data_IF_940187260608
#
_entry.id   IF_940187260608
#
_cell.length_a   1.000
_cell.length_b   1.000
_cell.length_c   1.000
_cell.angle_alpha   90.00
_cell.angle_beta   90.00
_cell.angle_gamma   90.00
#
_symmetry.space_group_name_H-M   'P 1'
#
loop_
_entity.id
_entity.type
_entity.pdbx_description
1 polymer ?
#
# COMPACT_ATOMS: atom_id res chain seq x y z
N UNK A 1 2.58 36.90 -18.61
CA UNK A 1 2.43 36.33 -17.51
C UNK A 1 2.27 34.56 -18.39
N UNK A 2 3.50 33.77 -18.31
CA UNK A 2 3.07 32.49 -19.15
C UNK A 2 2.18 31.80 -18.10
N UNK A 3 1.28 31.18 -18.27
CA UNK A 3 0.18 30.68 -17.90
C UNK A 3 0.91 28.86 -18.50
N UNK A 4 1.34 28.27 -17.46
CA UNK A 4 2.07 26.65 -17.53
C UNK A 4 0.54 26.07 -17.15
N UNK A 5 -0.35 25.73 -18.17
CA UNK A 5 -1.24 24.92 -17.89
C UNK A 5 -0.18 23.26 -17.73
N UNK A 6 0.22 23.44 -16.59
CA UNK A 6 0.66 21.46 -16.20
C UNK A 6 -0.65 20.97 -15.94
N UNK A 7 -1.31 20.42 -17.03
CA UNK A 7 -1.73 19.11 -16.58
C UNK A 7 -0.90 17.67 -16.13
N UNK A 8 -0.70 18.20 -14.48
CA UNK A 8 -0.08 17.28 -13.87
C UNK A 8 -1.07 15.96 -13.74
N UNK A 9 -0.86 14.93 -14.55
CA UNK A 9 -0.86 13.63 -14.56
C UNK A 9 -0.47 13.02 -13.50
N UNK A 10 -0.31 13.84 -12.54
CA UNK A 10 0.22 13.02 -11.08
C UNK A 10 -0.86 11.64 -10.50
N UNK A 11 -1.26 11.02 -11.47
CA UNK A 11 -1.80 9.97 -10.98
C UNK A 11 -0.23 8.97 -10.21
N UNK A 12 0.40 9.53 -9.03
CA UNK A 12 1.08 8.57 -8.41
C UNK A 12 0.43 7.37 -7.96
N UNK A 13 0.50 6.39 -8.58
CA UNK A 13 -0.64 4.96 -8.23
C UNK A 13 0.75 4.31 -8.25
N UNK A 14 0.74 3.60 -6.75
CA UNK A 14 1.78 3.07 -6.29
C UNK A 14 1.16 1.73 -6.12
N UNK A 15 2.20 0.88 -6.35
CA UNK A 15 1.49 -0.91 -6.12
C UNK A 15 2.33 -1.58 -5.39
N UNK A 16 2.03 -2.95 -4.76
CA UNK A 16 2.81 -3.66 -4.04
C UNK A 16 2.55 -4.94 -4.41
N UNK A 17 3.06 -5.88 -4.65
CA UNK A 17 3.23 -7.97 -5.04
C UNK A 17 4.43 -8.21 -3.81
N UNK A 18 3.46 -9.44 -2.38
CA UNK A 18 4.70 -9.97 -2.01
C UNK A 18 3.92 -11.56 -2.45
N UNK A 19 4.62 -12.34 -2.45
CA UNK A 19 4.34 -13.73 -2.23
C UNK A 19 4.02 -14.21 -1.05
N UNK A 20 2.92 -15.03 -0.81
CA UNK A 20 2.35 -15.69 0.55
C UNK A 20 3.17 -16.83 1.13
N UNK A 21 4.29 -17.13 0.29
CA UNK A 21 5.44 -17.99 0.62
C UNK A 21 6.40 -17.46 1.52
N UNK A 22 5.89 -16.00 1.57
CA UNK A 22 7.32 -15.05 2.60
C UNK A 22 6.52 -14.23 3.30
N UNK A 23 5.26 -14.82 3.77
CA UNK A 23 4.63 -14.09 4.98
C UNK A 23 3.91 -14.98 5.61
N UNK A 24 3.58 -14.60 6.60
CA UNK A 24 2.79 -15.41 8.11
C UNK A 24 1.68 -15.44 7.72
N UNK A 25 0.61 -16.33 7.70
CA UNK A 25 -1.35 -16.02 7.50
C UNK A 25 -1.33 -14.84 8.71
N UNK A 26 -0.62 -14.89 10.14
CA UNK A 26 -0.54 -13.50 10.70
C UNK A 26 -0.47 -11.76 9.73
N UNK A 27 0.89 -11.89 9.24
CA UNK A 27 1.12 -10.89 8.35
C UNK A 27 -0.18 -10.58 7.66
N UNK A 28 -0.11 -11.87 6.61
CA UNK A 28 -1.07 -11.18 5.74
C UNK A 28 -2.84 -11.02 6.41
N UNK A 29 -3.29 -11.14 7.06
CA UNK A 29 -4.14 -10.94 7.91
C UNK A 29 -4.05 -9.59 8.14
N UNK A 30 -3.16 -9.13 8.79
CA UNK A 30 -2.76 -7.55 9.18
C UNK A 30 -3.01 -7.00 7.42
N UNK A 31 -1.85 -7.60 6.50
CA UNK A 31 -1.97 -6.47 5.39
C UNK A 31 -3.75 -6.40 4.93
N UNK A 32 -4.60 -7.11 5.18
CA UNK A 32 -6.07 -7.27 4.85
C UNK A 32 -6.73 -5.87 5.99
N UNK A 33 -6.26 -5.99 7.06
CA UNK A 33 -7.40 -5.19 8.07
C UNK A 33 -6.24 -3.76 8.22
N UNK A 34 -5.13 -3.66 7.43
CA UNK A 34 -4.38 -2.22 7.01
C UNK A 34 -5.18 -1.26 8.11
N UNK A 35 -6.35 -1.13 7.15
CA UNK A 35 -7.20 0.31 7.59
C UNK A 35 -7.27 0.13 9.02
N UNK A 36 -7.70 -0.38 9.71
CA UNK A 36 -7.99 -0.58 10.74
C UNK A 36 -6.68 -0.56 12.01
N UNK A 37 -5.78 -1.50 11.50
CA UNK A 37 -4.55 -0.76 12.39
C UNK A 37 -3.87 0.51 12.05
N UNK A 38 -3.81 0.99 10.92
CA UNK A 38 -3.28 2.28 10.74
C UNK A 38 -3.06 2.61 11.95
N UNK A 39 -3.96 3.44 12.72
CA UNK A 39 -3.66 4.10 13.87
C UNK A 39 -2.76 3.60 14.74
N UNK A 40 -3.30 2.20 15.09
CA UNK A 40 -2.20 1.65 16.31
C UNK A 40 -0.68 1.46 15.83
N UNK A 41 -0.09 2.05 14.44
CA UNK A 41 1.09 2.46 14.28
C UNK A 41 1.30 3.68 14.04
N UNK A 42 0.59 4.30 14.35
CA UNK A 42 0.56 6.06 13.99
C UNK A 42 0.68 6.22 12.92
N UNK A 43 0.82 5.47 11.73
CA UNK A 43 0.29 5.93 10.36
C UNK A 43 -0.51 6.82 9.77
N UNK A 44 -0.21 7.84 9.17
CA UNK A 44 -1.53 8.79 8.39
C UNK A 44 -2.76 7.76 7.88
N UNK A 45 -3.95 8.62 8.72
CA UNK A 45 -5.16 7.42 8.31
C UNK A 45 -5.82 7.99 6.71
N UNK A 46 -6.19 7.39 5.99
CA UNK A 46 -7.06 8.00 5.17
C UNK A 46 -7.60 8.42 5.31
N UNK A 47 -8.34 10.04 4.32
CA UNK A 47 -9.32 10.94 5.16
C UNK A 47 -10.78 10.11 4.79
N UNK A 48 -10.72 9.41 3.42
CA UNK A 48 -12.01 8.05 3.21
C UNK A 48 -11.19 7.37 3.24
N UNK A 49 -12.13 5.72 3.53
CA UNK A 49 -11.84 4.62 3.41
C UNK A 49 -12.09 4.34 1.88
N UNK A 50 -12.44 4.58 1.49
CA UNK A 50 -12.28 4.77 -0.57
C UNK A 50 -11.02 4.86 -1.22
N UNK A 51 -10.20 6.07 -0.36
CA UNK A 51 -8.74 5.75 -0.60
C UNK A 51 -7.79 4.60 -0.23
N UNK A 52 -8.72 3.98 0.32
CA UNK A 52 -7.43 2.76 1.06
C UNK A 52 -6.80 1.84 0.10
N UNK A 53 -5.75 1.54 0.48
CA UNK A 53 -4.94 0.46 -0.72
C UNK A 53 -6.07 -0.40 -0.81
N UNK A 54 -6.17 -0.44 -1.97
CA UNK A 54 -7.28 -2.03 -3.14
C UNK A 54 -5.93 -3.17 -2.27
N UNK A 55 -7.01 -4.16 -1.52
CA UNK A 55 -5.89 -5.34 -1.74
C UNK A 55 -6.64 -6.59 -2.39
N UNK A 56 -5.79 -7.09 -2.84
CA UNK A 56 -6.41 -8.52 -4.13
C UNK A 56 -5.08 -9.73 -3.70
N UNK A 57 -5.83 -10.79 -3.85
CA UNK A 57 -5.17 -12.35 -3.55
C UNK A 57 -5.32 -13.14 -4.22
N UNK A 58 -4.72 -13.95 -4.75
CA UNK A 58 -4.58 -15.12 -5.41
C UNK A 58 -3.44 -16.41 -4.82
N UNK A 59 -3.55 -17.36 -5.16
CA UNK A 59 -3.22 -18.55 -4.37
C UNK A 59 -1.38 -18.36 -4.14
N UNK A 60 -1.10 -17.78 -4.60
CA UNK A 60 0.65 -17.60 -4.52
C UNK A 60 0.97 -16.37 -4.43
N UNK A 61 0.16 -15.09 -4.41
CA UNK A 61 0.69 -13.64 -4.22
C UNK A 61 -0.63 -12.97 -3.73
N UNK A 62 -0.14 -11.66 -3.09
CA UNK A 62 -1.27 -10.59 -2.44
C UNK A 62 -0.22 -9.54 -3.13
N UNK A 63 -1.21 -8.52 -3.90
CA UNK A 63 -1.25 -7.64 -4.53
C UNK A 63 -1.90 -6.35 -3.75
N UNK A 64 -1.05 -5.09 -3.59
CA UNK A 64 -1.94 -4.04 -3.05
C UNK A 64 -1.84 -2.71 -4.00
N UNK A 65 -2.43 -2.21 -4.48
CA UNK A 65 -2.66 -1.21 -5.09
C UNK A 65 -3.58 0.67 -4.22
N UNK A 66 -2.81 1.68 -5.04
CA UNK A 66 -3.42 2.72 -4.31
C UNK A 66 -2.97 3.94 -5.50
N UNK A 67 -4.10 4.81 -6.09
CA UNK A 67 -4.27 6.07 -6.53
C UNK A 67 -3.80 7.18 -5.85
N UNK A 68 -3.50 6.74 -4.36
CA UNK A 68 -3.62 8.07 -3.37
C UNK A 68 -2.28 7.85 -2.48
N UNK A 69 -1.72 8.71 -2.46
CA UNK A 69 -0.26 8.67 -1.34
C UNK A 69 -0.57 9.02 0.56
N UNK A 70 -1.64 8.88 0.57
CA UNK A 70 -2.08 8.86 1.92
C UNK A 70 -1.71 8.37 2.66
N UNK A 71 -1.49 6.86 2.48
CA UNK A 71 -0.66 5.81 3.82
C UNK A 71 0.21 5.42 3.03
N UNK A 72 1.25 5.54 3.69
CA UNK A 72 2.49 4.95 3.51
C UNK A 72 2.64 3.45 4.43
N UNK A 73 2.27 2.90 3.00
CA UNK A 73 1.97 1.37 2.96
C UNK A 73 3.42 0.58 2.95
N UNK A 74 5.14 1.00 2.88
CA UNK A 74 6.37 1.08 2.80
C UNK A 74 6.39 0.74 4.42
N UNK A 75 6.10 1.78 5.04
CA UNK A 75 6.74 1.82 6.68
C UNK A 75 6.05 0.68 7.79
N UNK A 76 4.28 0.78 6.89
CA UNK A 76 3.12 -0.40 7.27
C UNK A 76 4.09 -1.74 7.35
N UNK A 77 4.12 -1.98 6.30
CA UNK A 77 4.94 -3.59 6.04
C UNK A 77 6.11 -3.90 6.81
N UNK A 78 7.06 -2.55 6.70
CA UNK A 78 8.33 -3.06 7.96
C UNK A 78 7.70 -2.98 9.51
N UNK A 79 6.65 -2.96 9.81
CA UNK A 79 6.01 -2.53 11.11
C UNK A 79 5.46 -3.79 11.76
N UNK A 80 4.87 -4.52 10.25
CA UNK A 80 4.26 -5.87 10.65
C UNK A 80 5.46 -6.96 10.45
N UNK A 81 6.52 -6.44 10.29
CA UNK A 81 7.72 -7.66 10.04
C UNK A 81 7.77 -7.99 8.19
N UNK A 82 7.46 -7.37 7.83
CA UNK A 82 7.67 -8.08 6.48
C UNK A 82 9.04 -7.63 5.50
N UNK A 83 9.61 -8.54 4.98
CA UNK A 83 11.29 -8.13 4.74
C UNK A 83 11.00 -7.62 3.42
N UNK A 84 11.28 -5.88 3.48
CA UNK A 84 11.48 -5.39 2.42
C UNK A 84 12.06 -5.43 1.00
N UNK A 85 12.65 -6.56 1.23
CA UNK A 85 13.37 -7.35 0.19
C UNK A 85 12.76 -8.20 -0.64
N UNK A 86 11.91 -9.27 0.29
CA UNK A 86 10.42 -9.53 -0.61
C UNK A 86 9.11 -8.81 -1.26
N UNK A 87 9.48 -7.74 -0.52
CA UNK A 87 8.24 -6.93 -1.59
C UNK A 87 8.81 -6.40 -2.61
N UNK A 88 7.68 -6.53 -3.94
CA UNK A 88 8.11 -6.10 -5.17
C UNK A 88 7.18 -4.96 -5.29
N UNK A 89 7.96 -3.78 -5.57
CA UNK A 89 6.94 -2.69 -5.78
C UNK A 89 7.09 -2.16 -7.07
N UNK A 90 5.61 -1.59 -7.87
CA UNK A 90 5.03 -0.74 -9.15
C UNK A 90 4.99 0.46 -8.65
N UNK A 91 5.38 1.71 -9.81
CA UNK A 91 4.89 2.69 -9.78
C UNK A 91 4.94 3.48 -11.12
N UNK A 92 3.72 3.67 -11.26
CA UNK A 92 3.02 4.12 -12.59
C UNK A 92 2.21 5.50 -12.56
#
# INVERSE_FOLDING_TARGET
MKSRLGFVSNSSSSSFIIGKSKITTYQFEQIKNHYALAERYGIKLYDNTYDAWIITENDNYIKGETSMDNFDMEIFLEEIGVKSGDIEWWHS
#
